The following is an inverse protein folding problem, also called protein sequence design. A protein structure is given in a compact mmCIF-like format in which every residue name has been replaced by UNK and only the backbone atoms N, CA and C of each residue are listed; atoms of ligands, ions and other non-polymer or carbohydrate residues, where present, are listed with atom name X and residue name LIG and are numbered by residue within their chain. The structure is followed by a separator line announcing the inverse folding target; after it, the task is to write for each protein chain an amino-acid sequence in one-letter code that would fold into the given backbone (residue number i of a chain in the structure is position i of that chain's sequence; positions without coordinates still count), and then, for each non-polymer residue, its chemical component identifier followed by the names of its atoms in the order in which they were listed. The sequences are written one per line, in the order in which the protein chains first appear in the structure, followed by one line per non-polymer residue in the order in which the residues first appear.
data_IF_958161996787
#
_entry.id   IF_958161996787
#
_cell.length_a   1.000
_cell.length_b   1.000
_cell.length_c   1.000
_cell.angle_alpha   90.00
_cell.angle_beta   90.00
_cell.angle_gamma   90.00
#
_symmetry.space_group_name_H-M   'P 1'
#
loop_
_entity.id
_entity.type
_entity.pdbx_description
1 polymer ?
#
# COMPACT_ATOMS: atom_id res chain seq x y z
N UNK A 1 6.25 -14.32 10.47
CA UNK A 1 7.50 -13.92 10.12
C UNK A 1 6.90 -12.41 9.28
N UNK A 2 6.20 -12.32 8.26
CA UNK A 2 5.73 -11.02 7.50
C UNK A 2 5.48 -9.97 8.45
N UNK A 3 4.28 -10.47 9.28
CA UNK A 3 3.79 -9.39 10.47
C UNK A 3 5.25 -8.79 11.12
N UNK A 4 5.78 -9.23 11.76
CA UNK A 4 7.30 -8.93 12.37
C UNK A 4 8.12 -8.32 11.08
N UNK A 5 8.16 -8.35 10.13
CA UNK A 5 8.81 -7.73 9.03
C UNK A 5 8.08 -6.05 8.78
N UNK A 6 6.42 -6.25 8.62
CA UNK A 6 6.13 -5.19 8.25
C UNK A 6 6.08 -4.32 10.19
N UNK A 7 5.74 -4.74 11.32
CA UNK A 7 5.91 -4.29 12.51
C UNK A 7 7.24 -3.45 12.83
N UNK A 8 8.28 -4.12 12.39
CA UNK A 8 9.51 -3.84 12.76
C UNK A 8 10.23 -2.30 11.97
N UNK A 9 9.16 -1.71 10.51
CA UNK A 9 9.45 -1.17 9.76
C UNK A 9 8.31 0.18 9.60
N UNK A 10 7.25 -0.31 10.54
CA UNK A 10 6.33 0.35 11.00
C UNK A 10 6.68 1.37 12.14
N UNK A 11 6.03 2.90 12.01
CA UNK A 11 5.88 3.83 12.49
C UNK A 11 5.89 4.00 14.04
N UNK A 12 5.40 2.74 14.85
CA UNK A 12 5.14 1.95 16.18
C UNK A 12 6.53 2.39 16.77
N UNK A 13 7.80 1.64 15.97
CA UNK A 13 9.49 1.66 16.03
C UNK A 13 10.23 2.28 15.59
N UNK A 14 9.82 2.91 14.12
CA UNK A 14 11.03 3.59 13.64
C UNK A 14 10.05 4.84 13.02
N UNK A 15 10.44 5.94 14.47
CA UNK A 15 9.83 7.33 14.59
C UNK A 15 10.72 8.21 13.42
N UNK A 16 11.34 7.91 12.65
CA UNK A 16 12.08 8.59 11.63
C UNK A 16 11.12 9.56 10.80
N UNK A 17 10.96 10.74 10.62
CA UNK A 17 9.93 11.48 9.62
C UNK A 17 8.86 11.64 10.47
N UNK A 18 8.29 10.94 11.61
CA UNK A 18 7.50 11.65 12.48
C UNK A 18 7.84 12.58 13.45
N UNK A 19 6.59 13.25 14.01
CA UNK A 19 6.72 14.38 15.16
C UNK A 19 6.64 12.93 16.62
N UNK A 20 7.45 13.93 17.76
CA UNK A 20 7.17 12.78 18.79
C UNK A 20 5.31 12.66 19.11
N UNK A 21 4.51 13.86 18.94
CA UNK A 21 3.11 14.03 19.21
C UNK A 21 2.63 13.30 17.60
N UNK A 22 2.93 12.79 16.72
CA UNK A 22 2.36 11.77 15.78
C UNK A 22 2.64 10.52 16.41
N UNK A 23 3.87 10.30 16.62
CA UNK A 23 4.32 8.83 17.35
C UNK A 23 3.37 8.33 18.50
N UNK A 24 3.09 9.47 19.20
CA UNK A 24 2.59 8.82 20.81
C UNK A 24 1.36 8.75 19.92
N UNK A 25 0.35 9.34 19.17
CA UNK A 25 -0.78 9.31 18.54
C UNK A 25 -1.00 7.98 18.13
N UNK A 26 0.19 8.06 17.59
CA UNK A 26 -0.11 6.10 16.71
C UNK A 26 -0.38 5.04 17.44
N UNK A 27 0.74 5.15 18.19
CA UNK A 27 0.75 4.15 19.55
C UNK A 27 0.02 4.43 20.66
N UNK A 28 -0.84 5.51 20.82
CA UNK A 28 -1.85 5.35 21.56
C UNK A 28 -3.50 4.60 21.36
N UNK A 29 -3.58 4.87 19.86
CA UNK A 29 -4.43 4.24 19.10
C UNK A 29 -3.88 2.63 18.76
N UNK A 30 -3.24 2.53 18.68
CA UNK A 30 -2.73 0.80 18.45
C UNK A 30 -2.53 -0.01 19.93
N UNK A 31 -2.77 0.46 20.90
CA UNK A 31 -2.65 0.16 22.13
C UNK A 31 -4.03 -0.37 23.00
N UNK A 32 -5.10 0.46 22.09
CA UNK A 32 -6.99 0.51 22.20
C UNK A 32 -7.57 -0.02 21.02
N UNK A 33 -7.08 -0.63 20.20
CA UNK A 33 -7.85 -0.95 19.26
C UNK A 33 -8.38 -3.12 19.08
N UNK A 34 -9.32 -3.30 18.79
CA UNK A 34 -8.84 -4.85 18.50
C UNK A 34 -7.88 -5.82 17.47
N UNK A 35 -7.91 -6.80 17.50
CA UNK A 35 -7.22 -7.91 16.66
C UNK A 35 -7.19 -6.95 15.48
N UNK A 36 -8.48 -6.90 14.54
CA UNK A 36 -8.51 -6.67 13.19
C UNK A 36 -7.88 -5.33 12.98
N UNK A 37 -8.01 -4.43 13.47
CA UNK A 37 -7.68 -2.95 13.18
C UNK A 37 -6.56 -2.81 14.04
N UNK A 38 -6.15 -3.89 14.48
CA UNK A 38 -4.41 -3.92 15.21
C UNK A 38 -3.23 -4.44 13.88
N UNK A 39 -4.08 -5.75 13.48
CA UNK A 39 -3.31 -5.99 12.44
C UNK A 39 -3.13 -5.31 10.72
N UNK A 40 -4.16 -4.35 10.44
CA UNK A 40 -4.40 -3.36 9.33
C UNK A 40 -3.20 -2.14 9.60
N UNK A 41 -3.11 -1.78 10.92
CA UNK A 41 -1.84 -1.05 11.38
C UNK A 41 -0.84 -1.25 11.23
N UNK A 42 -0.30 -2.86 11.55
CA UNK A 42 0.55 -3.18 11.35
C UNK A 42 1.15 -3.65 10.03
N UNK A 43 0.46 -4.08 9.39
CA UNK A 43 1.00 -4.62 8.13
C UNK A 43 -1.13 -3.72 7.39
N UNK A 44 -0.78 -3.09 6.39
CA UNK A 44 -1.76 -2.29 5.79
C UNK A 44 -2.18 -3.21 4.33
N UNK A 45 -3.58 -3.25 4.30
CA UNK A 45 -4.36 -3.71 3.25
C UNK A 45 -4.41 -3.65 2.33
N UNK A 46 -4.14 -3.94 1.01
CA UNK A 46 -4.30 -3.45 -0.16
C UNK A 46 -5.03 -3.93 -1.04
N UNK A 47 -6.05 -3.62 -2.01
CA UNK A 47 -7.09 -4.10 -2.94
C UNK A 47 -6.76 -3.49 -3.97
N UNK A 48 -6.84 -4.23 -5.23
CA UNK A 48 -6.79 -4.23 -6.62
C UNK A 48 -8.06 -4.06 -7.38
N UNK A 49 -8.45 -2.94 -8.24
CA UNK A 49 -9.43 -2.84 -9.14
C UNK A 49 -8.94 -2.57 -10.48
N UNK A 50 -9.65 -3.85 -11.44
CA UNK A 50 -9.56 -3.51 -12.58
C UNK A 50 -10.15 -4.18 -13.95
N UNK A 51 -9.91 -4.01 -15.01
CA UNK A 51 -11.47 -4.40 -15.85
C UNK A 51 -11.37 -6.32 -15.65
N UNK A 52 -10.25 -6.75 -15.21
CA UNK A 52 -10.20 -8.11 -15.27
C UNK A 52 -10.78 -9.04 -14.26
N UNK A 53 -11.67 -8.39 -13.57
CA UNK A 53 -12.34 -8.87 -12.10
C UNK A 53 -12.95 -8.35 -11.17
N UNK A 54 -13.38 -8.70 -9.98
CA UNK A 54 -13.85 -8.02 -8.82
C UNK A 54 -12.81 -7.51 -7.90
N UNK A 55 -13.05 -6.62 -7.35
CA UNK A 55 -12.11 -5.85 -5.89
C UNK A 55 -11.07 -7.33 -5.67
N UNK A 56 -9.81 -7.50 -5.65
CA UNK A 56 -8.98 -8.55 -4.90
C UNK A 56 -7.88 -7.83 -4.34
N UNK A 57 -7.59 -8.70 -2.83
CA UNK A 57 -6.66 -8.79 -1.98
C UNK A 57 -5.26 -8.75 -3.10
N UNK A 58 -4.10 -7.72 -2.63
CA UNK A 58 -3.30 -7.81 -3.24
C UNK A 58 -1.71 -7.80 -2.28
N UNK A 59 -0.65 -8.11 -2.36
CA UNK A 59 0.42 -8.29 -1.71
C UNK A 59 0.71 -6.77 -1.52
N UNK A 60 1.24 -6.34 -0.07
CA UNK A 60 1.63 -4.80 -0.01
C UNK A 60 3.34 -4.49 -0.60
N UNK A 61 3.38 -5.15 -1.90
CA UNK A 61 4.57 -5.53 -2.68
C UNK A 61 4.44 -4.20 -4.14
N UNK A 62 5.83 -3.30 -4.29
CA UNK A 62 5.88 -2.88 -5.64
C UNK A 62 5.61 -3.70 -6.75
N UNK A 63 5.37 -4.69 -7.06
CA UNK A 63 4.75 -5.45 -8.17
C UNK A 63 3.44 -5.22 -8.16
N UNK A 64 3.09 -5.00 -7.19
CA UNK A 64 1.39 -4.61 -7.07
C UNK A 64 0.85 -3.21 -7.77
N UNK A 65 1.76 -2.82 -8.09
CA UNK A 65 1.97 -1.30 -8.57
C UNK A 65 1.94 -1.41 -10.07
N UNK A 66 0.82 -1.62 -10.35
CA UNK A 66 0.38 -1.79 -12.22
C UNK A 66 -0.54 -0.40 -12.79
N UNK A 67 0.04 -0.42 -13.87
CA UNK A 67 -0.21 1.08 -14.94
C UNK A 67 -1.76 1.05 -15.43
N UNK A 68 -2.45 -0.60 -15.29
CA UNK A 68 -3.96 -0.70 -15.59
C UNK A 68 -4.78 -1.29 -14.16
N UNK A 69 -4.34 -0.47 -13.33
CA UNK A 69 -5.28 -0.55 -11.88
C UNK A 69 -5.08 0.15 -10.93
N UNK A 70 -6.29 0.36 -10.24
CA UNK A 70 -6.35 1.49 -8.90
C UNK A 70 -6.25 0.41 -7.83
N UNK A 71 -5.93 1.14 -7.11
CA UNK A 71 -5.45 0.42 -5.70
C UNK A 71 -6.17 1.31 -4.67
N UNK A 72 -6.51 0.66 -3.51
CA UNK A 72 -6.97 1.12 -2.50
C UNK A 72 -5.75 0.07 -1.17
N UNK A 73 -5.51 1.52 -0.89
CA UNK A 73 -4.49 1.30 0.42
C UNK A 73 -5.18 1.20 2.08
N UNK A 74 -5.47 0.61 2.85
CA UNK A 74 -5.98 1.50 4.39
C UNK A 74 -4.96 0.76 5.48
N UNK A 75 -4.81 1.73 6.03
CA UNK A 75 -3.09 1.74 7.10
C UNK A 75 -3.87 1.99 8.15
N UNK A 76 -5.54 2.15 8.27
CA UNK A 76 -5.94 2.47 9.51
C UNK A 76 -6.15 4.26 9.71
N UNK A 77 -4.80 4.65 9.47
CA UNK A 77 -5.06 5.57 9.98
C UNK A 77 -4.93 6.69 8.47
N UNK A 78 -4.90 6.43 7.60
CA UNK A 78 -5.11 6.43 6.34
C UNK A 78 -5.89 5.57 5.21
N UNK A 79 -6.65 6.22 4.57
CA UNK A 79 -7.22 5.52 2.97
C UNK A 79 -6.71 6.57 1.95
N UNK A 80 -6.06 5.42 0.88
CA UNK A 80 -5.46 6.06 0.03
C UNK A 80 -5.99 5.31 -1.29
N UNK A 81 -6.23 5.91 -2.23
CA UNK A 81 -6.67 5.50 -3.86
C UNK A 81 -5.48 5.45 -4.79
N UNK A 82 -4.88 4.60 -5.17
CA UNK A 82 -3.56 5.29 -6.16
C UNK A 82 -4.60 5.25 -7.34
N UNK A 83 -4.18 5.68 -8.27
CA UNK A 83 -4.03 5.58 -9.96
C UNK A 83 -3.23 4.90 -10.60
N UNK A 84 -3.04 4.20 -11.28
CA UNK A 84 -2.11 3.51 -11.85
C UNK A 84 -2.03 4.45 -13.52
N UNK A 85 -0.78 4.53 -14.27
CA UNK A 85 -0.29 5.73 -14.90
C UNK A 85 -1.81 5.25 -16.36
N UNK A 86 -2.15 4.34 -16.75
CA UNK A 86 -2.99 3.92 -17.77
C UNK A 86 -4.28 4.78 -17.53
N UNK A 87 -4.66 4.51 -16.26
CA UNK A 87 -5.84 4.83 -15.55
C UNK A 87 -6.16 6.12 -15.81
N UNK A 88 -5.40 6.92 -14.72
CA UNK A 88 -4.53 8.44 -14.82
C UNK A 88 -4.70 9.23 -15.90
N UNK A 89 -4.00 8.34 -16.89
CA UNK A 89 -3.99 9.56 -18.40
C UNK A 89 -5.88 9.28 -18.48
N UNK A 90 -6.83 7.94 -19.07
CA UNK A 90 -8.15 7.85 -19.06
C UNK A 90 -8.73 9.33 -18.48
N UNK A 91 -8.61 9.06 -17.07
CA UNK A 91 -9.44 10.02 -16.39
C UNK A 91 -8.73 10.92 -16.78
N UNK A 92 -7.89 11.99 -16.49
CA UNK A 92 -7.81 12.88 -17.52
C UNK A 92 -7.74 13.23 -18.56
N UNK A 93 -8.37 12.21 -19.51
CA UNK A 93 -9.17 12.71 -20.87
C UNK A 93 -10.27 12.34 -20.58
N UNK A 94 -10.94 12.14 -19.98
CA UNK A 94 -11.97 12.54 -19.34
C UNK A 94 -13.21 11.35 -19.94
N UNK A 95 -12.84 10.32 -20.02
CA UNK A 95 -13.41 9.08 -20.69
C UNK A 95 -14.51 8.60 -19.72
N UNK A 96 -14.65 8.97 -18.24
CA UNK A 96 -15.53 8.69 -17.65
C UNK A 96 -16.91 9.47 -18.01
N UNK A 97 -16.71 10.39 -19.11
CA UNK A 97 -17.98 11.29 -19.08
C UNK A 97 -18.18 10.96 -20.40
N UNK A 98 -17.84 10.06 -20.69
CA UNK A 98 -18.35 9.30 -22.25
C UNK A 98 -19.09 8.40 -22.21
N UNK A 99 -20.39 7.98 -22.97
CA UNK A 99 -21.20 7.19 -22.56
C UNK A 99 -21.25 5.45 -23.16
N UNK A 100 -20.25 5.67 -23.64
CA UNK A 100 -19.29 4.09 -24.42
C UNK A 100 -18.48 3.57 -23.28
N UNK A 101 -18.32 4.61 -22.12
CA UNK A 101 -17.16 4.10 -21.14
C UNK A 101 -17.97 4.27 -19.91
N UNK A 102 -19.08 3.75 -20.13
CA UNK A 102 -19.62 3.40 -18.39
C UNK A 102 -18.91 2.74 -17.34
N UNK A 103 -18.35 1.59 -18.43
CA UNK A 103 -17.36 0.13 -17.19
C UNK A 103 -16.50 1.11 -16.69
N UNK A 104 -15.53 2.18 -17.00
CA UNK A 104 -14.36 2.76 -16.40
C UNK A 104 -15.29 3.86 -15.46
N UNK A 105 -16.19 4.37 -15.78
CA UNK A 105 -16.68 5.24 -14.67
C UNK A 105 -16.87 4.28 -13.23
N UNK A 106 -17.63 2.93 -13.60
CA UNK A 106 -17.85 2.40 -12.80
C UNK A 106 -16.36 1.80 -12.17
N UNK A 107 -15.36 1.75 -12.38
CA UNK A 107 -13.65 1.24 -12.11
C UNK A 107 -13.54 2.67 -11.09
N UNK A 108 -13.84 3.58 -11.69
CA UNK A 108 -13.36 4.77 -10.39
C UNK A 108 -13.96 4.75 -9.70
N UNK A 109 -15.16 4.42 -9.63
CA UNK A 109 -16.16 5.01 -8.31
C UNK A 109 -16.03 3.92 -7.41
N UNK A 110 -15.87 2.68 -7.65
CA UNK A 110 -15.72 1.36 -6.68
C UNK A 110 -14.99 1.46 -6.01
N UNK A 111 -13.56 2.16 -5.70
CA UNK A 111 -12.41 2.39 -4.62
C UNK A 111 -12.98 3.18 -3.94
N UNK A 112 -13.75 4.39 -4.30
CA UNK A 112 -14.50 5.20 -3.20
C UNK A 112 -15.51 5.03 -2.86
N UNK A 113 -16.47 4.21 -3.03
CA UNK A 113 -17.29 4.08 -1.92
C UNK A 113 -17.21 2.87 -1.36
N UNK A 114 -16.24 1.82 -1.81
CA UNK A 114 -15.30 1.20 -0.23
C UNK A 114 -14.55 1.93 0.59
N UNK A 115 -14.02 2.88 -0.12
CA UNK A 115 -13.31 3.72 1.11
C UNK A 115 -14.36 4.71 1.80
N UNK A 116 -15.47 4.74 1.66
CA UNK A 116 -16.78 5.38 2.34
C UNK A 116 -16.95 4.76 3.47
N UNK A 117 -17.14 3.34 3.11
CA UNK A 117 -17.60 2.80 4.38
C UNK A 117 -16.50 2.73 5.10
N UNK A 118 -15.32 2.25 4.73
CA UNK A 118 -14.45 2.48 6.07
C UNK A 118 -14.28 4.02 7.04
N UNK A 119 -14.68 5.02 5.98
CA UNK A 119 -14.12 6.47 6.60
C UNK A 119 -15.57 6.64 7.90
N UNK A 120 -16.85 6.29 7.36
CA UNK A 120 -18.11 6.30 8.11
C UNK A 120 -17.90 5.53 9.38
N UNK A 121 -17.22 4.10 9.42
CA UNK A 121 -17.31 2.94 10.55
C UNK A 121 -16.13 3.52 11.45
N UNK A 122 -15.08 3.75 10.81
CA UNK A 122 -13.69 3.90 11.83
C UNK A 122 -13.64 5.14 12.35
N UNK A 123 -13.18 5.07 13.89
CA UNK A 123 -13.04 5.98 14.93
C UNK A 123 -11.25 5.74 15.32
N UNK A 124 -10.13 6.72 14.98
CA UNK A 124 -11.20 8.00 14.44
C UNK A 124 -10.58 8.21 12.99
N UNK A 125 -11.56 9.26 12.49
CA UNK A 125 -11.60 9.05 11.10
C UNK A 125 -10.23 9.27 10.27
N UNK A 126 -10.25 8.29 9.41
CA UNK A 126 -8.83 8.01 8.63
C UNK A 126 -9.01 9.15 7.67
N UNK A 127 -7.09 9.94 7.37
CA UNK A 127 -7.02 11.32 6.63
C UNK A 127 -7.48 10.18 5.17
N UNK A 128 -8.50 10.72 4.21
CA UNK A 128 -8.84 10.28 2.85
C UNK A 128 -7.93 10.62 1.90
N UNK A 129 -7.20 10.14 1.08
CA UNK A 129 -6.04 10.59 -0.19
C UNK A 129 -6.34 9.73 -1.18
N UNK A 130 -6.60 10.61 -2.03
CA UNK A 130 -6.60 10.45 -3.86
C UNK A 130 -5.36 10.75 -4.40
N UNK A 131 -4.62 10.17 -5.42
CA UNK A 131 -3.35 10.23 -5.78
C UNK A 131 -3.27 9.25 -6.90
N UNK A 132 -2.29 10.07 -7.81
CA UNK A 132 -1.83 8.94 -9.25
C UNK A 132 -0.40 8.54 -9.42
N UNK A 133 -0.12 7.84 -10.53
CA UNK A 133 1.27 7.91 -10.56
C UNK A 133 2.05 9.34 -11.31
N UNK A 134 2.74 9.49 -10.61
CA UNK A 134 3.54 10.77 -10.23
C UNK A 134 3.37 11.52 -9.72
N UNK A 135 1.97 11.44 -8.78
CA UNK A 135 1.64 12.33 -8.07
C UNK A 135 2.51 12.94 -6.41
N UNK A 136 2.04 13.93 -6.48
CA UNK A 136 3.32 13.63 -4.96
C UNK A 136 2.81 13.11 -3.55
N UNK A 137 1.56 12.59 -3.53
CA UNK A 137 0.84 12.38 -1.92
C UNK A 137 0.96 10.19 -2.49
N UNK A 138 1.31 9.86 -3.83
CA UNK A 138 1.22 8.68 -3.94
C UNK A 138 2.88 8.08 -3.22
N UNK A 139 3.30 8.40 -2.31
CA UNK A 139 4.70 8.48 -1.53
C UNK A 139 3.97 7.92 -0.26
N UNK A 140 2.57 8.16 0.19
CA UNK A 140 2.33 7.25 1.21
C UNK A 140 2.05 5.93 1.21
N UNK A 141 1.77 5.48 -0.38
CA UNK A 141 1.89 4.46 -0.12
C UNK A 141 3.15 3.74 -1.14
N UNK A 142 4.27 4.56 -1.38
CA UNK A 142 5.38 3.74 -1.55
C UNK A 142 6.48 3.55 -0.77
N UNK A 143 5.87 3.92 0.75
CA UNK A 143 6.62 4.12 1.71
C UNK A 143 5.81 3.00 2.91
N UNK A 144 4.93 2.01 2.20
CA UNK A 144 4.46 1.34 2.96
C UNK A 144 4.43 -0.17 2.35
N UNK A 145 4.86 -0.36 0.96
CA UNK A 145 4.73 -1.26 0.05
C UNK A 145 6.50 -2.21 0.09
N UNK A 146 6.32 -3.15 0.29
CA UNK A 146 7.75 -4.10 0.45
C UNK A 146 8.61 -3.81 -0.64
N UNK A 147 9.98 -2.88 -0.83
CA UNK A 147 11.04 -3.36 -2.21
C UNK A 147 11.60 -4.39 -2.67
N UNK A 148 10.32 -5.00 -3.01
CA UNK A 148 10.85 -6.45 -4.02
C UNK A 148 11.87 -5.80 -5.67
N UNK A 149 11.11 -4.74 -5.88
CA UNK A 149 11.68 -3.85 -6.64
C UNK A 149 12.64 -2.87 -6.72
N UNK A 150 13.87 -2.54 -6.53
CA UNK A 150 15.02 -1.68 -6.36
C UNK A 150 15.60 -0.80 -7.44
N UNK A 151 16.09 0.43 -7.56
CA UNK A 151 16.95 1.10 -8.48
C UNK A 151 18.54 -0.18 -8.17
N UNK A 152 18.79 -0.57 -7.34
CA UNK A 152 20.11 -1.90 -7.17
C UNK A 152 19.26 -3.01 -8.04
N UNK A 153 18.23 -3.84 -8.08
CA UNK A 153 17.60 -4.64 -9.18
C UNK A 153 17.29 -4.22 -10.68
N UNK A 154 17.23 -2.89 -10.54
CA UNK A 154 16.31 -2.84 -11.75
C UNK A 154 16.71 -3.22 -13.40
N UNK A 155 18.01 -3.67 -12.93
CA UNK A 155 18.74 -3.78 -14.74
C UNK A 155 18.57 -5.58 -14.13
N UNK A 156 18.61 -6.41 -12.98
CA UNK A 156 18.02 -7.51 -13.21
C UNK A 156 18.28 -8.09 -14.26
N UNK A 157 18.34 -8.58 -15.81
CA UNK A 157 17.62 -9.47 -16.56
C UNK A 157 16.01 -10.08 -16.34
N UNK A 158 15.43 -9.62 -17.03
CA UNK A 158 13.91 -10.58 -16.61
C UNK A 158 12.70 -9.55 -15.62
N UNK A 159 12.62 -9.02 -14.88
CA UNK A 159 11.68 -8.25 -14.06
C UNK A 159 10.59 -8.00 -14.87
N UNK A 160 9.35 -8.23 -13.89
CA UNK A 160 8.07 -8.15 -14.46
C UNK A 160 7.80 -6.43 -13.82
N UNK A 161 6.76 -6.17 -14.86
CA UNK A 161 6.27 -4.68 -14.40
C UNK A 161 6.23 -4.25 -13.31
N UNK A 162 6.48 -3.21 -12.84
CA UNK A 162 6.14 -2.67 -11.09
C UNK A 162 6.92 -1.34 -11.15
N UNK A 163 6.61 -0.59 -9.99
CA UNK A 163 7.33 0.76 -9.24
C UNK A 163 8.04 0.45 -8.38
N UNK A 164 9.15 0.81 -9.23
CA UNK A 164 10.70 0.83 -8.09
C UNK A 164 11.03 1.64 -7.31
N UNK A 165 11.06 1.31 -6.49
CA UNK A 165 10.80 2.09 -4.77
C UNK A 165 13.00 2.19 -4.35
N UNK A 166 12.80 3.80 -4.76
CA UNK A 166 13.88 4.57 -3.89
C UNK A 166 14.09 4.12 -2.95
N UNK A 167 15.06 3.30 -2.13
CA UNK A 167 14.94 2.96 -0.86
C UNK A 167 16.33 1.89 -0.90
N UNK A 168 17.07 1.76 0.42
CA UNK A 168 18.16 1.01 0.72
C UNK A 168 17.24 0.27 1.59
N UNK A 169 16.04 -0.25 2.38
CA UNK A 169 15.53 -0.71 3.28
C UNK A 169 15.76 -2.47 2.33
N UNK A 170 16.12 -3.38 3.43
CA UNK A 170 15.64 -4.35 3.09
C UNK A 170 14.37 -5.30 2.47
N UNK A 171 14.37 -5.99 1.61
CA UNK A 171 12.90 -6.27 1.20
C UNK A 171 12.58 -7.56 2.37
N UNK A 172 11.45 -8.33 2.00
CA UNK A 172 10.88 -8.93 2.62
C UNK A 172 11.45 -10.46 2.07
N UNK A 173 11.86 -10.85 0.99
CA UNK A 173 12.84 -11.94 0.54
C UNK A 173 14.09 -11.94 0.90
N UNK A 174 15.23 -10.86 1.23
CA UNK A 174 16.08 -11.10 2.12
C UNK A 174 15.97 -11.35 3.58
N UNK A 175 14.90 -10.29 4.28
CA UNK A 175 14.79 -10.55 5.80
C UNK A 175 14.50 -12.00 5.72
N UNK A 176 13.75 -12.60 4.80
CA UNK A 176 13.23 -14.32 5.20
C UNK A 176 14.42 -15.18 5.49
N UNK A 177 15.30 -15.00 4.17
CA UNK A 177 16.71 -15.78 3.69
C UNK A 177 17.58 -15.35 4.99
N UNK A 178 17.94 -14.22 5.35
CA UNK A 178 18.56 -14.11 6.66
C UNK A 178 17.53 -14.40 7.81
N UNK A 179 16.62 -14.69 8.21
CA UNK A 179 15.92 -15.19 9.56
C UNK A 179 16.06 -16.60 9.25
N UNK A 180 15.75 -17.81 8.19
CA UNK A 180 15.85 -18.65 7.71
C UNK A 180 17.71 -19.31 8.17
N UNK A 181 18.39 -18.53 7.81
CA UNK A 181 19.63 -18.84 7.71
C UNK A 181 20.43 -18.65 9.28
N UNK A 182 19.45 -17.74 10.07
CA UNK A 182 19.60 -17.73 11.65
C UNK A 182 19.39 -19.00 12.28
N UNK A 183 17.64 -19.35 11.82
CA UNK A 183 16.71 -20.26 12.60
C UNK A 183 17.79 -21.61 12.54
N UNK A 184 18.73 -21.75 11.32
CA UNK A 184 19.18 -23.40 11.15
C UNK A 184 20.26 -23.09 12.00
N UNK A 185 21.41 -21.88 11.96
CA UNK A 185 22.20 -21.91 12.47
C UNK A 185 22.27 -22.42 13.91
N UNK A 186 22.72 -23.40 14.54
CA UNK A 186 22.68 -24.17 15.68
C UNK A 186 22.55 -22.93 17.12
N UNK A 187 21.14 -23.08 17.29
CA UNK A 187 21.67 -22.95 19.62
C UNK A 187 21.40 -24.35 20.02
N UNK A 188 22.75 -24.99 19.81
CA UNK A 188 22.61 -26.31 20.50
C UNK A 188 24.15 -26.09 21.35
#
# INVERSE_FOLDING_TARGET
PQFMFHLRRSPFLQVFNNSPDESSYYRHHFMRQDLTQSLIMIQPILYAYSFSGPPEPVLLDSSSILADRILLMDTFFQILIYHGETIAQWRKSGYQDMPEYENFRHLLQAPVDDAQEILHSRFPMPRYIDTEHGGSQARFLLSKVNPSQTHNNMYAWGQESGAPILTDDVSLQVFMDHLKKLAVSSAA
#
